data_IF_511528306452
#
_entry.id   IF_511528306452
#
_cell.length_a   1.000
_cell.length_b   1.000
_cell.length_c   1.000
_cell.angle_alpha   90.00
_cell.angle_beta   90.00
_cell.angle_gamma   90.00
#
_symmetry.space_group_name_H-M   'P 1'
#
loop_
_entity.id
_entity.type
_entity.pdbx_description
1 polymer ?
#
# COMPACT_ATOMS: atom_id res chain seq x y z
N UNK A 1 -25.75 -9.65 -13.90
CA UNK A 1 -24.69 -8.72 -14.47
C UNK A 1 -23.61 -8.72 -14.29
N UNK A 2 -22.47 -9.06 -14.90
CA UNK A 2 -20.99 -9.43 -14.52
C UNK A 2 -20.37 -8.00 -14.40
N UNK A 3 -20.34 -7.25 -13.51
CA UNK A 3 -19.75 -5.95 -13.33
C UNK A 3 -18.13 -6.13 -13.50
N UNK A 4 -17.70 -6.24 -14.94
CA UNK A 4 -16.68 -6.14 -15.56
C UNK A 4 -16.44 -4.71 -15.02
N UNK A 5 -15.44 -4.80 -14.30
CA UNK A 5 -14.58 -3.01 -14.35
C UNK A 5 -13.21 -3.22 -15.49
N UNK A 6 -13.28 -2.14 -16.36
CA UNK A 6 -12.46 -2.00 -17.00
C UNK A 6 -10.85 -1.49 -16.22
N UNK A 7 -9.71 -2.01 -16.92
CA UNK A 7 -8.07 -2.12 -16.38
C UNK A 7 -8.35 -0.83 -16.48
N UNK A 8 -8.90 0.01 -17.09
CA UNK A 8 -8.15 1.62 -17.01
C UNK A 8 -9.29 2.41 -15.70
N UNK A 9 -10.44 1.68 -15.16
CA UNK A 9 -10.80 2.27 -13.93
C UNK A 9 -9.95 1.53 -13.12
N UNK A 10 -9.72 0.20 -12.94
CA UNK A 10 -8.70 -0.21 -12.11
C UNK A 10 -7.46 -0.06 -11.76
N UNK A 11 -6.81 0.76 -12.76
CA UNK A 11 -5.75 1.77 -12.40
C UNK A 11 -5.72 3.02 -11.68
N UNK A 12 -6.86 3.48 -12.15
CA UNK A 12 -7.50 4.71 -11.35
C UNK A 12 -7.91 4.44 -9.61
N UNK A 13 -8.46 3.22 -9.30
CA UNK A 13 -9.03 2.61 -7.89
C UNK A 13 -7.51 3.09 -7.24
N UNK A 14 -6.06 2.54 -7.97
CA UNK A 14 -5.12 1.91 -7.59
C UNK A 14 -4.49 3.23 -6.99
N UNK A 15 -4.47 4.12 -8.12
CA UNK A 15 -3.75 5.64 -7.73
C UNK A 15 -4.81 5.88 -6.64
N UNK A 16 -5.73 5.58 -5.59
CA UNK A 16 -6.13 5.94 -4.68
C UNK A 16 -5.00 5.43 -3.41
N UNK A 17 -4.15 4.98 -3.72
CA UNK A 17 -2.82 4.61 -2.50
C UNK A 17 -2.66 5.69 -2.16
N UNK A 18 -1.57 5.82 -3.08
CA UNK A 18 -0.74 7.30 -3.06
C UNK A 18 -1.31 8.15 -2.31
N UNK A 19 -2.76 8.42 -2.44
CA UNK A 19 -3.25 9.88 -1.82
C UNK A 19 -3.50 8.69 -0.45
N UNK A 20 -3.57 7.51 0.03
CA UNK A 20 -3.91 7.21 1.22
C UNK A 20 -2.46 7.66 2.21
N UNK A 21 -1.58 7.60 1.57
CA UNK A 21 -0.09 7.75 2.07
C UNK A 21 0.45 9.18 2.31
N UNK A 22 -0.58 9.97 1.80
CA UNK A 22 -0.65 11.59 2.38
C UNK A 22 -1.65 11.86 3.37
N UNK A 23 -2.48 11.18 3.77
CA UNK A 23 -3.79 11.40 4.73
C UNK A 23 -3.12 11.38 6.29
N UNK A 24 -2.15 10.32 6.62
CA UNK A 24 -1.37 10.27 8.17
C UNK A 24 -0.64 11.79 7.97
N UNK A 25 -0.07 12.38 7.00
CA UNK A 25 0.75 13.50 7.34
C UNK A 25 -0.43 14.61 7.54
N UNK A 26 -1.56 14.61 7.22
CA UNK A 26 -2.64 16.12 7.49
C UNK A 26 -2.95 15.57 8.87
N UNK A 27 -3.53 14.71 9.25
CA UNK A 27 -3.92 14.65 10.54
C UNK A 27 -3.18 13.91 11.58
N UNK A 28 -1.79 13.80 11.24
CA UNK A 28 -0.79 13.79 12.40
C UNK A 28 -0.84 12.04 12.83
N UNK A 29 -0.98 11.23 12.20
CA UNK A 29 -1.42 9.75 12.58
C UNK A 29 -0.52 8.66 12.09
N UNK A 30 0.05 7.60 12.93
CA UNK A 30 0.88 6.86 11.87
C UNK A 30 0.59 6.69 10.89
N UNK A 31 1.74 6.37 9.74
CA UNK A 31 1.88 7.10 8.66
C UNK A 31 1.50 4.97 8.12
N UNK A 32 0.82 4.02 8.76
CA UNK A 32 0.94 2.79 8.13
C UNK A 32 -0.81 2.71 7.81
N UNK A 33 -1.88 2.98 9.10
CA UNK A 33 -2.92 2.31 9.05
C UNK A 33 -4.00 2.58 8.02
N UNK A 34 -4.18 3.91 7.62
CA UNK A 34 -4.62 4.36 5.89
C UNK A 34 -4.26 3.56 5.13
N UNK A 35 -2.97 3.91 4.74
CA UNK A 35 -2.52 3.19 3.04
C UNK A 35 -2.23 1.90 3.44
N UNK A 36 -2.14 0.93 4.77
CA UNK A 36 -2.58 -0.44 4.55
C UNK A 36 -4.06 -0.75 4.16
N UNK A 37 -4.43 -0.35 5.06
CA UNK A 37 -6.45 -0.68 5.11
C UNK A 37 -6.70 -0.37 3.65
N UNK A 38 -6.13 0.71 2.70
CA UNK A 38 -7.14 1.19 1.54
C UNK A 38 -6.18 0.27 0.35
N UNK A 39 -5.25 -0.21 0.40
CA UNK A 39 -4.34 -1.36 -0.13
C UNK A 39 -4.71 -2.59 0.28
N UNK A 40 -5.05 -2.99 1.21
CA UNK A 40 -5.71 -4.62 1.27
C UNK A 40 -7.38 -4.56 0.99
N UNK A 41 -8.07 -3.76 0.82
CA UNK A 41 -9.32 -3.58 0.62
C UNK A 41 -9.13 -3.28 -1.29
N UNK A 42 -8.36 -2.26 -2.05
CA UNK A 42 -8.03 -3.08 -3.31
C UNK A 42 -7.67 -4.31 -3.92
N UNK A 43 -6.55 -4.50 -2.79
CA UNK A 43 -6.10 -6.09 -3.37
C UNK A 43 -7.41 -7.31 -3.26
N UNK A 44 -8.50 -7.21 -2.21
CA UNK A 44 -9.22 -7.64 -1.96
C UNK A 44 -10.67 -7.59 -3.24
N UNK A 45 -11.17 -6.56 -3.72
CA UNK A 45 -11.58 -5.99 -4.82
C UNK A 45 -10.84 -7.03 -6.46
N UNK A 46 -10.00 -6.66 -6.16
CA UNK A 46 -8.81 -7.71 -7.45
C UNK A 46 -9.19 -9.36 -7.28
N UNK A 47 -8.89 -9.54 -6.17
CA UNK A 47 -9.15 -11.26 -5.92
C UNK A 47 -10.44 -11.44 -6.22
N UNK A 48 -11.03 -10.98 -6.10
CA UNK A 48 -12.70 -11.00 -5.85
C UNK A 48 -13.23 -11.09 -7.27
N UNK A 49 -12.59 -9.95 -8.08
CA UNK A 49 -12.57 -10.05 -9.49
C UNK A 49 -12.17 -10.69 -10.27
N UNK A 50 -11.31 -10.79 -10.11
CA UNK A 50 -10.33 -11.74 -10.88
C UNK A 50 -10.46 -13.72 -11.04
N UNK A 51 -11.44 -14.12 -10.26
CA UNK A 51 -12.46 -15.11 -10.48
C UNK A 51 -11.23 -16.31 -11.16
N UNK A 52 -9.72 -16.48 -10.47
CA UNK A 52 -9.24 -16.78 -10.84
C UNK A 52 -8.00 -16.73 -12.33
N UNK A 53 -8.69 -15.55 -13.10
CA UNK A 53 -7.94 -15.42 -14.16
C UNK A 53 -6.54 -14.41 -13.74
N UNK A 54 -5.64 -14.30 -14.59
CA UNK A 54 -4.08 -14.15 -14.43
C UNK A 54 -4.20 -11.96 -14.05
N UNK A 55 -5.10 -11.35 -14.27
CA UNK A 55 -4.79 -10.25 -14.43
C UNK A 55 -4.24 -9.25 -13.13
N UNK A 56 -4.82 -10.27 -11.82
CA UNK A 56 -4.04 -9.89 -10.38
C UNK A 56 -2.57 -9.65 -10.76
N UNK A 57 -1.80 -10.88 -11.34
CA UNK A 57 -0.30 -10.97 -11.35
C UNK A 57 -0.18 -9.96 -12.56
N UNK A 58 -0.57 -8.98 -13.32
CA UNK A 58 -0.40 -8.04 -14.04
C UNK A 58 -0.48 -6.59 -13.26
N UNK A 59 -1.38 -6.20 -12.51
CA UNK A 59 -1.35 -5.09 -12.01
C UNK A 59 -0.75 -5.32 -10.28
N UNK A 60 -0.23 -6.66 -9.69
CA UNK A 60 0.53 -6.54 -8.53
C UNK A 60 1.85 -6.08 -8.37
N UNK A 61 2.46 -5.52 -9.49
CA UNK A 61 3.76 -5.11 -9.96
C UNK A 61 3.37 -3.33 -9.61
N UNK A 62 2.34 -3.04 -10.63
CA UNK A 62 1.67 -1.65 -10.17
C UNK A 62 1.59 -1.48 -8.43
N UNK A 63 0.61 -2.27 -8.10
CA UNK A 63 0.28 -1.76 -6.24
C UNK A 63 1.34 -1.09 -5.51
N UNK A 64 2.44 -2.63 -5.83
CA UNK A 64 3.89 -2.67 -4.97
C UNK A 64 4.53 -1.20 -5.01
N UNK A 65 4.34 -0.99 -6.54
CA UNK A 65 5.23 0.23 -6.84
C UNK A 65 4.43 1.47 -6.77
N UNK A 66 3.12 1.66 -6.35
CA UNK A 66 2.44 2.93 -5.98
C UNK A 66 2.53 2.93 -4.34
N UNK A 67 2.16 1.80 -3.32
CA UNK A 67 3.20 1.61 -2.11
C UNK A 67 4.37 2.41 -1.71
N UNK A 68 5.44 1.55 -2.86
CA UNK A 68 7.07 2.34 -2.36
C UNK A 68 6.91 3.67 -2.58
N UNK A 69 6.31 3.87 -3.55
CA UNK A 69 6.30 5.69 -4.29
C UNK A 69 5.53 6.04 -2.78
N UNK A 70 4.19 6.09 -2.57
CA UNK A 70 3.68 6.65 -1.65
C UNK A 70 4.83 6.68 -0.19
N UNK A 71 5.45 5.44 0.26
CA UNK A 71 6.59 5.41 1.19
C UNK A 71 7.40 6.33 0.90
N UNK A 72 8.48 6.36 0.07
CA UNK A 72 9.21 7.56 -0.17
C UNK A 72 9.03 8.85 -0.14
N UNK A 73 7.77 9.20 -0.94
CA UNK A 73 7.19 10.77 -0.49
C UNK A 73 6.76 11.04 0.97
N UNK A 74 5.92 9.87 1.69
CA UNK A 74 5.56 10.57 2.96
C UNK A 74 6.59 10.63 3.77
N UNK A 75 7.96 9.51 3.84
CA UNK A 75 8.77 9.43 4.56
C UNK A 75 9.85 11.33 4.36
N UNK A 76 9.66 11.02 2.91
CA UNK A 76 10.86 12.97 2.55
C UNK A 76 9.61 13.62 2.97
N UNK A 77 8.79 13.97 2.88
CA UNK A 77 7.65 14.84 3.44
C UNK A 77 7.53 15.23 5.08
N UNK A 78 7.58 13.81 5.73
CA UNK A 78 7.56 13.84 7.01
C UNK A 78 9.29 14.46 7.75
N UNK A 79 10.10 14.36 7.09
CA UNK A 79 11.43 14.19 7.53
C UNK A 79 11.82 15.94 7.50
N UNK A 80 11.29 16.54 6.33
CA UNK A 80 10.98 17.70 6.19
C UNK A 80 10.16 18.83 6.89
N UNK A 81 9.00 18.26 7.03
CA UNK A 81 8.06 19.16 7.78
C UNK A 81 8.40 19.11 9.60
N UNK A 82 9.03 17.88 9.78
CA UNK A 82 9.37 17.72 11.53
C UNK A 82 10.62 17.19 12.21
N UNK A 83 11.89 17.57 11.52
CA UNK A 83 12.89 17.31 11.93
C UNK A 83 13.83 17.92 11.70
N UNK A 84 13.60 18.16 9.92
CA UNK A 84 14.70 19.09 9.16
C UNK A 84 14.47 20.84 9.44
N UNK A 85 13.23 21.47 10.16
CA UNK A 85 12.95 22.41 10.02
C UNK A 85 13.22 22.77 11.73
N UNK A 86 12.23 21.39 12.06
CA UNK A 86 11.43 21.75 13.53
C UNK A 86 12.13 21.04 14.26
N UNK A 87 13.74 21.24 14.95
CA UNK A 87 14.34 20.58 15.50
C UNK A 87 13.39 19.97 17.02
N UNK A 88 13.03 19.00 17.11
CA UNK A 88 12.93 18.00 18.56
C UNK A 88 13.85 17.89 19.16
N UNK A 89 13.69 18.45 20.26
CA UNK A 89 15.24 18.85 20.94
C UNK A 89 15.63 17.58 21.76
N UNK A 90 15.08 16.47 22.12
CA UNK A 90 15.30 15.49 22.05
C UNK A 90 15.75 14.53 21.18
N UNK A 91 15.79 14.86 19.75
CA UNK A 91 16.09 13.67 18.94
C UNK A 91 16.98 14.71 17.62
N UNK A 92 18.51 14.04 17.26
CA UNK A 92 19.04 14.36 16.57
C UNK A 92 18.91 14.67 14.89
N UNK A 93 19.18 14.75 13.58
CA UNK A 93 19.21 14.90 12.46
C UNK A 93 18.88 13.55 11.82
N UNK A 94 17.97 13.27 10.97
CA UNK A 94 17.71 11.53 10.57
C UNK A 94 17.24 11.14 11.47
N UNK A 95 16.87 11.52 12.51
CA UNK A 95 15.93 10.42 13.31
C UNK A 95 13.93 10.22 12.83
N UNK A 96 13.83 10.93 12.26
CA UNK A 96 12.36 11.32 11.47
C UNK A 96 12.33 9.88 10.27
N UNK A 97 13.56 9.81 9.56
CA UNK A 97 13.81 9.12 8.39
C UNK A 97 13.65 7.60 9.55
N UNK A 98 14.42 7.52 10.12
CA UNK A 98 14.51 5.96 10.79
C UNK A 98 13.58 5.58 11.30
N UNK A 99 12.88 6.26 12.53
CA UNK A 99 11.52 6.29 12.60
C UNK A 99 10.11 5.15 11.38
N UNK A 100 10.34 6.69 10.12
CA UNK A 100 9.52 6.30 9.28
C UNK A 100 10.07 4.70 8.65
N UNK A 101 11.53 4.95 8.40
CA UNK A 101 11.70 3.97 8.02
C UNK A 101 11.47 2.60 8.65
N UNK A 102 11.62 2.22 9.99
CA UNK A 102 11.03 0.84 10.64
C UNK A 102 9.55 0.97 10.39
N UNK A 103 8.72 2.21 10.02
CA UNK A 103 7.39 1.96 10.01
C UNK A 103 7.44 0.96 8.64
N UNK A 104 7.79 1.69 7.56
CA UNK A 104 8.08 0.95 6.37
C UNK A 104 8.21 -0.36 6.12
N UNK A 105 9.22 -0.71 7.13
CA UNK A 105 9.28 -2.07 6.92
C UNK A 105 8.51 -2.79 7.51
N UNK A 106 7.75 -2.26 8.54
CA UNK A 106 6.46 -3.22 9.16
C UNK A 106 5.28 -3.44 8.50
N UNK A 107 5.22 -2.19 7.40
CA UNK A 107 4.34 -2.14 6.49
C UNK A 107 4.75 -3.37 5.35
N UNK A 108 5.50 -3.32 4.97
CA UNK A 108 6.37 -3.94 3.58
C UNK A 108 5.98 -5.55 3.99
N UNK A 109 6.66 -6.54 5.64
CA UNK A 109 5.95 -7.60 6.20
C UNK A 109 4.53 -7.41 5.95
N UNK A 110 3.74 -7.14 6.40
CA UNK A 110 2.15 -6.58 6.57
C UNK A 110 1.51 -7.58 4.77
N UNK A 111 2.53 -6.48 4.30
CA UNK A 111 2.07 -6.32 2.82
C UNK A 111 2.06 -7.18 2.35
N UNK A 112 3.08 -8.06 2.20
CA UNK A 112 3.73 -9.19 1.70
C UNK A 112 2.83 -10.72 2.19
N UNK A 113 2.53 -10.28 3.46
CA UNK A 113 1.88 -11.42 3.78
C UNK A 113 0.19 -11.30 3.23
N UNK A 114 -0.35 -10.17 3.08
CA UNK A 114 -1.37 -10.60 2.90
C UNK A 114 -1.37 -10.49 0.99
N UNK A 115 -0.24 -10.44 0.50
CA UNK A 115 -0.32 -10.71 -1.22
C UNK A 115 0.35 -12.39 -0.96
N UNK A 116 0.36 -12.72 -0.33
CA UNK A 116 1.10 -14.26 -0.17
C UNK A 116 -0.36 -14.96 0.06
N UNK A 117 -1.30 -14.73 1.33
CA UNK A 117 -2.67 -15.05 1.18
C UNK A 117 -3.29 -15.36 0.11
N UNK A 118 -3.41 -13.96 -0.67
CA UNK A 118 -4.46 -13.21 -2.04
C UNK A 118 -3.84 -14.59 -2.75
N UNK A 119 -2.28 -15.03 -3.13
CA UNK A 119 -2.55 -16.04 -3.71
C UNK A 119 -2.82 -17.12 -3.52
N UNK A 120 -2.65 -17.60 -2.26
CA UNK A 120 -2.86 -19.16 -1.47
C UNK A 120 -4.25 -19.38 -1.99
N UNK A 121 -5.22 -18.35 -1.54
CA UNK A 121 -6.90 -18.73 -2.01
C UNK A 121 -7.07 -18.71 -3.26
N UNK A 122 -6.58 -18.12 -4.86
CA UNK A 122 -6.70 -18.00 -5.58
C UNK A 122 -5.93 -19.27 -6.29
N UNK A 123 -5.14 -19.89 -5.45
CA UNK A 123 -4.64 -21.17 -6.14
C UNK A 123 -5.53 -21.99 -5.34
N UNK A 124 -5.68 -22.14 -4.49
CA UNK A 124 -6.94 -22.97 -3.76
C UNK A 124 -8.11 -22.90 -4.88
N UNK A 125 -8.71 -21.70 -5.04
CA UNK A 125 -9.96 -21.87 -5.63
C UNK A 125 -9.40 -22.27 -7.18
N UNK A 126 -8.50 -22.56 -7.63
CA UNK A 126 -8.33 -22.79 -8.94
C UNK A 126 -8.55 -24.43 -9.15
N UNK A 127 -7.56 -24.66 -8.10
CA UNK A 127 -8.02 -26.58 -7.70
C UNK A 127 -9.55 -26.58 -7.83
N UNK A 128 -10.27 -26.33 -7.13
CA UNK A 128 -11.44 -26.53 -7.02
C UNK A 128 -12.44 -26.36 -7.73
N UNK A 129 -12.28 -25.87 -9.83
CA UNK A 129 -12.96 -25.51 -10.25
C UNK A 129 -12.41 -26.45 -11.44
N UNK A 130 -11.08 -27.01 -11.36
CA UNK A 130 -11.07 -28.09 -11.99
C UNK A 130 -11.61 -29.50 -11.79
#
# INVERSE_FOLDING_TARGET
MTFKLDDKVLKRLHFIILIAWLIPIIISVPPIGIPFSVTVVILLIDIIKSKGYQPYNKMMPYVIGLNILGMVISTLLYELLYYSFRQDPNFGPGMGIIFAGVWDIIYLVLLAWVIGIGYLILFIRSKLHE
#
